data_IF_515904486880
#
_entry.id   IF_515904486880
#
_cell.length_a   1.000
_cell.length_b   1.000
_cell.length_c   1.000
_cell.angle_alpha   90.00
_cell.angle_beta   90.00
_cell.angle_gamma   90.00
#
_symmetry.space_group_name_H-M   'P 1'
#
loop_
_entity.id
_entity.type
_entity.pdbx_description
1 polymer ?
#
# COMPACT_ATOMS: atom_id res chain seq x y z
N UNK A 1 -15.21 -17.40 -19.94
CA UNK A 1 -15.97 -16.47 -19.27
C UNK A 1 -15.61 -17.27 -17.27
N UNK A 2 -15.73 -17.94 -16.91
CA UNK A 2 -15.58 -18.80 -15.69
C UNK A 2 -14.05 -19.06 -15.21
N UNK A 3 -13.56 -19.79 -16.23
CA UNK A 3 -11.49 -19.60 -16.22
C UNK A 3 -11.29 -18.06 -15.50
N UNK A 4 -11.64 -17.25 -16.45
CA UNK A 4 -10.84 -15.87 -16.56
C UNK A 4 -11.41 -15.30 -15.46
N UNK A 5 -12.91 -15.49 -14.40
CA UNK A 5 -12.85 -14.49 -13.28
C UNK A 5 -12.16 -15.65 -12.29
N UNK A 6 -11.94 -16.75 -12.68
CA UNK A 6 -11.08 -17.66 -11.94
C UNK A 6 -9.61 -17.42 -11.22
N UNK A 7 -8.77 -16.82 -12.40
CA UNK A 7 -7.94 -16.31 -12.58
C UNK A 7 -7.47 -15.00 -11.86
N UNK A 8 -8.44 -14.14 -12.17
CA UNK A 8 -8.67 -13.00 -11.36
C UNK A 8 -8.83 -12.71 -9.84
N UNK A 9 -9.83 -14.08 -9.16
CA UNK A 9 -10.17 -14.16 -7.82
C UNK A 9 -8.60 -14.45 -7.58
N UNK A 10 -7.62 -15.60 -8.02
CA UNK A 10 -6.46 -16.63 -7.62
C UNK A 10 -5.76 -14.84 -7.47
N UNK A 11 -5.72 -14.41 -8.21
CA UNK A 11 -4.60 -13.03 -8.83
C UNK A 11 -5.04 -12.03 -7.32
N UNK A 12 -6.25 -12.07 -6.98
CA UNK A 12 -6.85 -11.19 -5.91
C UNK A 12 -6.13 -11.57 -4.69
N UNK A 13 -6.67 -13.07 -4.37
CA UNK A 13 -5.94 -13.57 -3.11
C UNK A 13 -4.43 -13.54 -2.92
N UNK A 14 -3.65 -13.89 -4.00
CA UNK A 14 -2.11 -13.84 -3.70
C UNK A 14 -1.36 -12.31 -3.57
N UNK A 15 -2.85 -11.08 -3.30
CA UNK A 15 -2.42 -10.05 -3.56
C UNK A 15 -3.32 -9.30 -1.87
N UNK A 16 -4.08 -10.04 -1.63
CA UNK A 16 -4.97 -9.89 -0.18
C UNK A 16 -4.13 -10.33 0.42
N UNK A 17 -3.07 -11.77 0.76
CA UNK A 17 -2.63 -12.54 1.48
C UNK A 17 -0.95 -11.33 2.08
N UNK A 18 -0.50 -10.89 0.96
CA UNK A 18 0.51 -9.80 0.72
C UNK A 18 -0.27 -8.36 1.91
N UNK A 19 -0.89 -7.99 1.88
CA UNK A 19 -2.21 -6.94 2.54
C UNK A 19 -2.23 -7.12 3.90
N UNK A 20 -2.74 -8.83 4.52
CA UNK A 20 -2.81 -9.02 5.25
C UNK A 20 -1.46 -9.23 6.38
N UNK A 21 -0.77 -9.73 5.67
CA UNK A 21 0.71 -9.97 6.44
C UNK A 21 0.99 -8.90 6.84
N UNK A 22 1.21 -7.56 6.12
CA UNK A 22 1.40 -6.41 6.47
C UNK A 22 0.57 -5.67 7.77
N UNK A 23 -0.40 -5.98 7.68
CA UNK A 23 -1.28 -5.64 8.75
C UNK A 23 -1.37 -6.80 10.07
N UNK A 24 -1.04 -8.25 10.17
CA UNK A 24 0.22 -9.05 10.63
C UNK A 24 1.43 -8.51 11.41
N UNK A 25 1.86 -7.86 10.74
CA UNK A 25 3.38 -7.65 11.04
C UNK A 25 3.22 -6.28 11.64
N UNK A 26 2.35 -5.20 11.38
CA UNK A 26 1.95 -3.94 12.04
C UNK A 26 1.67 -4.52 13.79
N UNK A 27 0.18 -5.27 13.62
CA UNK A 27 -0.06 -5.81 15.15
C UNK A 27 1.18 -6.57 15.98
N UNK A 28 1.78 -7.41 15.30
CA UNK A 28 3.37 -7.51 16.22
C UNK A 28 4.18 -7.11 16.50
N UNK A 29 4.37 -5.80 15.87
CA UNK A 29 5.22 -4.86 16.19
C UNK A 29 4.61 -3.66 17.61
N UNK A 30 3.16 -3.74 17.07
CA UNK A 30 2.69 -2.66 18.24
C UNK A 30 2.69 -3.82 19.40
N UNK A 31 2.01 -4.93 19.79
CA UNK A 31 2.29 -5.85 20.63
C UNK A 31 3.29 -6.14 21.31
N UNK A 32 4.75 -5.92 20.34
CA UNK A 32 6.05 -6.49 20.68
C UNK A 32 6.52 -4.90 21.66
N UNK A 33 6.65 -3.95 20.89
CA UNK A 33 6.61 -2.55 21.54
C UNK A 33 6.37 -2.43 23.00
N UNK A 34 5.02 -2.79 23.11
CA UNK A 34 4.34 -2.97 24.44
C UNK A 34 4.55 -3.70 25.26
N UNK A 35 5.05 -4.85 25.29
CA UNK A 35 5.53 -5.91 25.87
C UNK A 35 7.02 -5.41 25.99
N UNK A 36 7.81 -4.86 25.42
CA UNK A 36 9.12 -4.45 25.79
C UNK A 36 8.60 -3.06 26.60
N UNK A 37 8.27 -2.22 26.68
CA UNK A 37 7.64 -1.12 27.19
C UNK A 37 7.51 -1.46 28.74
N UNK A 38 6.55 -2.80 29.10
CA UNK A 38 5.75 -2.90 30.26
C UNK A 38 7.53 -3.68 31.15
N UNK A 39 8.16 -4.61 30.28
CA UNK A 39 9.55 -5.41 31.00
C UNK A 39 10.39 -4.41 31.26
N UNK A 40 10.03 -3.06 31.61
CA UNK A 40 11.48 -2.06 31.86
C UNK A 40 12.62 -2.14 31.05
N UNK A 41 12.06 -2.18 29.99
CA UNK A 41 13.63 -2.31 28.35
C UNK A 41 13.39 -0.98 28.34
N UNK A 42 14.54 0.26 28.53
CA UNK A 42 14.64 1.84 28.35
C UNK A 42 14.76 1.15 27.05
N UNK A 43 13.59 1.83 26.20
CA UNK A 43 13.34 2.01 25.04
C UNK A 43 14.16 3.38 24.57
N UNK A 44 14.63 3.63 23.96
CA UNK A 44 15.62 4.87 23.49
C UNK A 44 14.08 5.95 23.70
N UNK A 45 14.36 6.98 24.68
CA UNK A 45 13.48 7.73 24.68
C UNK A 45 13.70 8.98 24.27
N UNK A 46 13.24 9.19 22.94
CA UNK A 46 14.40 10.62 22.50
C UNK A 46 13.03 11.64 22.51
N UNK A 47 12.90 12.61 23.10
CA UNK A 47 12.82 13.61 23.40
C UNK A 47 12.65 14.39 22.05
N UNK A 48 10.92 14.50 21.74
CA UNK A 48 10.30 15.25 20.32
C UNK A 48 10.70 16.13 20.24
N UNK A 49 11.18 17.29 21.10
CA UNK A 49 11.57 18.37 20.76
C UNK A 49 13.27 18.46 21.03
N UNK A 50 14.30 17.29 21.14
CA UNK A 50 15.23 17.45 20.45
C UNK A 50 15.38 17.57 19.29
N UNK A 51 16.83 17.99 19.05
CA UNK A 51 17.09 17.86 17.53
C UNK A 51 17.29 17.10 17.03
N UNK A 52 17.55 16.16 17.71
CA UNK A 52 17.54 14.64 17.05
C UNK A 52 16.22 14.12 16.52
N UNK A 53 14.98 14.16 17.88
CA UNK A 53 13.39 13.94 17.16
C UNK A 53 12.83 14.56 16.09
N UNK A 54 13.24 15.53 16.16
CA UNK A 54 12.78 16.66 15.14
C UNK A 54 13.30 16.57 13.81
N UNK A 55 14.45 16.15 13.52
CA UNK A 55 15.18 15.94 12.18
C UNK A 55 14.71 14.68 11.53
N UNK A 56 14.25 13.64 12.79
CA UNK A 56 13.80 11.73 12.62
C UNK A 56 12.83 11.81 11.83
N UNK A 57 11.80 12.45 13.00
CA UNK A 57 10.51 13.06 12.51
C UNK A 57 10.05 13.78 11.50
N UNK A 58 10.93 14.96 10.76
CA UNK A 58 10.77 15.05 9.83
C UNK A 58 11.38 15.04 8.38
N UNK A 59 11.97 14.34 8.41
CA UNK A 59 12.69 13.09 7.25
C UNK A 59 11.63 12.11 7.29
N UNK A 60 10.70 11.21 7.92
CA UNK A 60 9.82 10.25 8.18
C UNK A 60 9.05 11.38 7.33
N UNK A 61 8.15 12.53 7.67
CA UNK A 61 7.23 13.24 7.21
C UNK A 61 6.90 13.37 5.39
N UNK A 62 8.38 13.73 5.42
CA UNK A 62 8.43 14.35 4.22
C UNK A 62 9.04 12.58 2.98
N UNK A 63 9.40 11.86 3.72
CA UNK A 63 9.27 10.26 3.29
C UNK A 63 8.12 9.75 2.73
N UNK A 64 6.86 10.08 4.07
CA UNK A 64 5.65 9.68 3.86
C UNK A 64 5.03 10.44 2.95
N UNK A 65 4.75 11.58 2.87
CA UNK A 65 4.50 12.37 1.92
C UNK A 65 5.06 12.56 0.16
N UNK A 66 6.25 11.69 0.26
CA UNK A 66 6.33 11.44 -1.41
C UNK A 66 5.90 10.07 -1.78
N UNK A 67 6.34 9.17 -0.45
CA UNK A 67 6.44 7.71 -0.95
C UNK A 67 4.99 7.64 -1.76
N UNK A 68 3.77 7.53 -0.70
CA UNK A 68 2.36 7.79 -0.78
C UNK A 68 1.80 7.35 -2.31
N UNK A 69 1.79 8.96 -2.91
CA UNK A 69 1.75 9.53 -4.14
C UNK A 69 2.64 8.95 -5.41
N UNK A 70 3.45 8.96 -5.31
CA UNK A 70 4.85 8.07 -6.03
C UNK A 70 4.21 6.80 -6.12
N UNK A 71 4.67 6.10 -4.81
CA UNK A 71 3.79 4.74 -5.47
C UNK A 71 2.25 4.28 -6.29
N UNK A 72 1.30 5.56 -5.55
CA UNK A 72 0.33 5.32 -6.41
C UNK A 72 0.32 5.33 -7.66
N UNK A 73 0.89 6.56 -7.83
CA UNK A 73 1.81 7.03 -9.44
C UNK A 73 1.95 6.25 -10.23
N UNK A 74 2.93 5.42 -9.60
CA UNK A 74 3.92 4.62 -10.54
C UNK A 74 3.29 3.39 -10.94
N UNK A 75 2.28 3.04 -9.51
CA UNK A 75 1.15 1.98 -9.57
C UNK A 75 0.39 2.01 -11.46
N UNK A 76 0.00 3.28 -10.75
CA UNK A 76 -0.77 3.75 -12.11
C UNK A 76 -0.68 3.58 -13.41
N UNK A 77 0.66 4.28 -13.50
CA UNK A 77 1.08 4.03 -14.40
C UNK A 77 1.83 3.02 -15.55
N UNK A 78 2.04 1.90 -14.37
CA UNK A 78 2.27 0.67 -14.62
C UNK A 78 0.87 -0.03 -15.83
N UNK A 79 -0.17 -0.16 -14.59
CA UNK A 79 -1.45 -0.47 -15.15
C UNK A 79 -1.54 0.12 -16.19
N UNK A 80 -1.92 1.64 -16.95
CA UNK A 80 -2.20 1.83 -17.96
C UNK A 80 -0.94 0.76 -19.33
N UNK A 81 -0.15 1.09 -18.86
CA UNK A 81 0.92 0.57 -19.82
C UNK A 81 0.46 -1.37 -19.92
N UNK A 82 -0.04 -2.00 -18.72
CA UNK A 82 -0.38 -2.98 -19.09
C UNK A 82 -2.01 -3.13 -19.82
N UNK A 83 -2.45 -2.16 -19.72
CA UNK A 83 -3.57 -2.56 -20.79
C UNK A 83 -3.56 -2.70 -22.04
N UNK A 84 -2.95 -2.43 -22.49
CA UNK A 84 -2.21 -2.63 -23.92
C UNK A 84 -1.32 -3.73 -24.02
N UNK A 85 -0.85 -4.32 -23.56
CA UNK A 85 -0.22 -6.00 -23.31
C UNK A 85 -0.95 -7.15 -23.85
N UNK A 86 -0.89 -7.61 -24.74
CA UNK A 86 -1.62 -8.66 -25.46
C UNK A 86 -1.89 -9.93 -25.19
N UNK A 87 -0.70 -10.28 -23.92
CA UNK A 87 -0.27 -11.27 -23.14
C UNK A 87 -1.07 -11.23 -21.46
N UNK A 88 -2.22 -12.42 -21.91
CA UNK A 88 -2.79 -12.47 -20.62
C UNK A 88 -1.69 -12.50 -18.80
N UNK A 89 -0.82 -13.40 -19.39
CA UNK A 89 0.13 -14.03 -18.72
C UNK A 89 0.87 -12.98 -18.09
N UNK A 90 1.60 -12.48 -19.10
CA UNK A 90 2.70 -11.30 -18.55
C UNK A 90 1.96 -10.32 -17.91
N UNK A 91 0.76 -9.84 -18.80
CA UNK A 91 -0.41 -8.72 -17.90
C UNK A 91 -0.99 -8.88 -16.85
N UNK A 92 -0.99 -10.43 -15.99
CA UNK A 92 -1.28 -10.61 -14.31
C UNK A 92 0.32 -10.43 -13.60
N UNK A 93 0.70 -11.16 -14.24
CA UNK A 93 2.52 -10.98 -13.15
C UNK A 93 2.94 -10.01 -12.81
N UNK A 94 3.27 -9.09 -14.21
CA UNK A 94 3.68 -8.16 -13.81
C UNK A 94 2.29 -7.00 -12.74
N UNK A 95 1.05 -6.98 -13.63
CA UNK A 95 0.22 -6.81 -12.04
C UNK A 95 0.37 -7.26 -10.28
N UNK A 96 0.23 -8.10 -10.52
CA UNK A 96 0.76 -8.80 -9.17
C UNK A 96 2.24 -8.03 -8.75
N UNK A 97 3.24 -7.83 -9.25
CA UNK A 97 4.56 -7.37 -8.97
C UNK A 97 4.24 -6.02 -8.81
N UNK A 98 3.53 -5.38 -9.49
CA UNK A 98 3.34 -4.06 -9.55
C UNK A 98 2.41 -3.51 -7.95
N UNK A 99 1.40 -4.43 -8.05
CA UNK A 99 0.80 -4.76 -6.49
C UNK A 99 1.68 -4.49 -5.42
N UNK A 100 2.89 -5.58 -5.58
CA UNK A 100 3.10 -6.00 -4.54
C UNK A 100 4.28 -4.51 -4.23
N UNK A 101 4.79 -3.87 -4.87
CA UNK A 101 5.70 -3.05 -4.25
C UNK A 101 4.78 -1.90 -3.95
N UNK A 102 3.90 -1.49 -4.33
CA UNK A 102 3.01 -0.28 -4.09
C UNK A 102 2.52 -0.56 -2.64
N UNK A 103 2.47 -2.05 -1.94
CA UNK A 103 1.99 -2.80 -0.66
C UNK A 103 2.88 -2.60 0.34
N UNK A 104 4.48 -2.76 -0.22
CA UNK A 104 5.31 -3.08 0.56
C UNK A 104 6.17 -1.58 0.79
N UNK A 105 6.02 -0.08 0.14
CA UNK A 105 6.41 0.44 0.56
C UNK A 105 5.61 0.99 1.01
N UNK A 106 4.13 2.02 1.30
CA UNK A 106 2.90 2.20 1.71
C UNK A 106 3.12 1.05 2.98
N UNK A 107 3.09 -0.38 3.30
CA UNK A 107 3.46 -0.85 4.64
C UNK A 107 4.30 -1.01 5.47
N UNK A 108 5.68 -0.45 5.04
CA UNK A 108 7.01 -0.02 5.38
C UNK A 108 7.00 1.05 6.09
N UNK A 109 6.14 2.06 5.51
CA UNK A 109 5.78 3.43 5.83
C UNK A 109 5.08 3.45 7.41
N UNK A 110 3.93 2.52 7.00
CA UNK A 110 2.80 2.23 8.27
C UNK A 110 3.75 1.87 9.40
N UNK A 111 4.44 0.72 9.02
CA UNK A 111 5.19 0.02 10.21
C UNK A 111 6.39 0.75 11.07
N UNK A 112 7.04 1.56 10.45
CA UNK A 112 7.98 2.62 11.02
C UNK A 112 7.06 3.15 11.53
N UNK A 113 6.44 4.10 11.08
CA UNK A 113 5.14 5.17 11.85
C UNK A 113 5.01 4.76 13.02
N UNK A 114 4.56 3.37 13.42
CA UNK A 114 4.31 3.04 14.23
C UNK A 114 5.59 2.99 15.45
N UNK A 115 6.59 2.15 15.10
CA UNK A 115 7.58 2.35 15.72
C UNK A 115 8.13 4.01 16.04
N UNK A 116 8.13 4.72 15.52
CA UNK A 116 8.20 6.08 15.49
C UNK A 116 7.40 6.68 16.76
N UNK A 117 5.86 6.37 16.47
CA UNK A 117 5.00 6.52 17.87
C UNK A 117 5.75 6.80 19.22
N UNK A 118 6.25 5.17 19.58
CA UNK A 118 6.90 4.85 20.41
C UNK A 118 8.14 5.40 20.58
N UNK A 119 9.10 5.80 19.97
CA UNK A 119 10.26 6.59 20.33
C UNK A 119 10.09 7.48 20.27
N UNK A 120 9.30 8.16 19.68
CA UNK A 120 9.80 10.15 20.15
C UNK A 120 8.03 10.27 20.77
N UNK A 121 7.45 9.63 21.04
CA UNK A 121 5.72 10.05 21.90
C UNK A 121 5.94 10.99 21.11
N UNK A 122 5.43 11.75 19.74
CA UNK A 122 5.07 12.61 18.94
C UNK A 122 3.43 12.67 18.65
N UNK A 123 2.88 13.30 19.05
CA UNK A 123 1.52 13.44 18.47
C UNK A 123 1.37 13.11 16.81
N UNK A 124 2.21 14.10 16.06
CA UNK A 124 2.74 14.17 14.81
C UNK A 124 3.02 12.50 13.93
N UNK A 125 3.56 11.33 15.02
CA UNK A 125 4.12 10.50 14.56
C UNK A 125 2.60 9.72 14.81
N UNK A 126 1.75 9.58 15.22
CA UNK A 126 0.52 9.20 15.11
C UNK A 126 -0.55 9.31 14.13
N UNK A 127 -0.37 10.81 13.50
CA UNK A 127 -0.84 11.22 12.05
C UNK A 127 -0.50 10.75 11.27
N UNK A 128 1.14 10.81 11.15
CA UNK A 128 1.41 9.88 10.01
C UNK A 128 1.24 8.66 9.79
N UNK A 129 1.02 7.78 10.88
CA UNK A 129 0.81 6.43 10.98
C UNK A 129 -0.69 5.96 10.48
N UNK A 130 -1.55 7.54 11.16
CA UNK A 130 -2.69 6.89 10.52
C UNK A 130 -2.82 7.25 8.92
N UNK A 131 -2.55 8.11 8.80
CA UNK A 131 -2.74 8.33 6.92
C UNK A 131 -2.29 7.56 6.26
N UNK A 132 -0.73 6.97 6.37
CA UNK A 132 -0.08 5.34 5.81
C UNK A 132 -1.36 4.39 6.00
N UNK A 133 -2.22 3.98 7.09
CA UNK A 133 -3.08 3.11 7.22
C UNK A 133 -4.32 3.49 6.27
N UNK A 134 -4.64 4.39 5.97
CA UNK A 134 -5.81 5.30 4.92
C UNK A 134 -5.18 4.78 3.68
N UNK A 135 -3.54 4.74 3.36
CA UNK A 135 -3.08 4.95 1.99
C UNK A 135 -3.15 3.10 1.65
N UNK A 136 -2.67 2.35 2.94
CA UNK A 136 -2.63 0.64 2.52
C UNK A 136 -4.29 0.53 2.52
N UNK A 137 -5.30 1.23 2.99
CA UNK A 137 -7.30 0.58 3.13
C UNK A 137 -7.19 1.16 1.54
N UNK A 138 -6.77 2.10 0.42
CA UNK A 138 -6.64 2.29 -0.71
C UNK A 138 -6.05 1.45 -1.41
N UNK A 139 -5.15 0.47 -0.95
CA UNK A 139 -4.64 -0.25 -1.94
C UNK A 139 -4.80 -1.59 -1.54
N UNK A 140 -6.16 -1.57 -0.65
CA UNK A 140 -6.80 -3.24 -0.85
C UNK A 140 -7.11 -3.35 -2.22
N UNK A 141 -6.61 -5.13 -2.71
CA UNK A 141 -6.99 -5.60 -3.61
C UNK A 141 -8.41 -6.22 -4.06
N UNK A 142 -9.18 -5.84 -4.67
CA UNK A 142 -10.61 -6.96 -4.65
C UNK A 142 -10.81 -6.97 -6.82
N UNK A 143 -10.97 -8.30 -6.64
CA UNK A 143 -11.34 -8.53 -8.44
C UNK A 143 -11.49 -7.80 -8.93
N UNK A 144 -12.86 -6.75 -8.76
CA UNK A 144 -13.21 -5.42 -9.28
C UNK A 144 -12.83 -4.97 -9.33
N UNK A 145 -12.06 -4.44 -8.47
CA UNK A 145 -10.63 -3.22 -8.80
C UNK A 145 -9.69 -3.53 -9.88
N UNK A 146 -9.53 -5.14 -9.71
CA UNK A 146 -8.05 -5.45 -10.75
C UNK A 146 -9.20 -5.71 -12.39
N UNK A 147 -10.42 -6.09 -12.42
CA UNK A 147 -10.95 -5.65 -14.03
C UNK A 147 -10.78 -4.44 -14.75
N UNK A 148 -10.97 -3.17 -13.23
CA UNK A 148 -11.30 -1.87 -14.19
C UNK A 148 -9.83 -1.19 -14.01
N UNK A 149 -8.61 -1.81 -13.57
CA UNK A 149 -7.52 -1.00 -13.23
C UNK A 149 -6.55 -1.78 -14.65
N UNK A 150 -6.94 -3.20 -15.50
CA UNK A 150 -6.31 -3.70 -16.12
C UNK A 150 -7.31 -3.73 -17.13
N UNK A 151 -8.47 -2.98 -17.51
CA UNK A 151 -9.51 -2.63 -18.49
C UNK A 151 -9.82 -3.68 -19.16
N UNK A 152 -10.38 -4.80 -18.42
CA UNK A 152 -11.19 -6.24 -18.56
C UNK A 152 -12.23 -5.72 -18.88
N UNK A 153 -13.12 -5.28 -18.43
CA UNK A 153 -14.17 -4.58 -18.20
C UNK A 153 -14.85 -3.94 -19.93
N UNK A 154 -13.41 -3.68 -20.97
CA UNK A 154 -13.71 -2.67 -22.18
C UNK A 154 -13.92 -3.81 -23.15
N UNK A 155 -14.00 -5.60 -22.62
CA UNK A 155 -14.61 -6.34 -24.08
C UNK A 155 -16.15 -6.25 -24.32
N UNK A 156 -17.01 -5.11 -23.66
CA UNK A 156 -18.20 -5.14 -24.42
C UNK A 156 -18.03 -3.95 -25.03
N UNK A 157 -18.81 -4.98 -26.70
CA UNK A 157 -17.94 -4.02 -27.75
C UNK A 157 -18.26 -2.20 -27.68
N UNK A 158 -17.90 -1.24 -27.80
CA UNK A 158 -18.26 -0.31 -27.42
C UNK A 158 -18.82 0.10 -28.89
N UNK A 159 -19.90 0.31 -29.30
CA UNK A 159 -20.92 0.58 -30.11
C UNK A 159 -20.95 2.33 -30.31
N UNK A 160 -19.29 2.40 -31.06
CA UNK A 160 -19.19 4.14 -31.83
C UNK A 160 -19.93 4.25 -32.99
N UNK A 161 -21.67 4.79 -32.19
CA UNK A 161 -22.27 5.35 -32.91
C UNK A 161 -21.47 6.76 -33.23
N UNK A 162 -21.13 7.13 -34.35
CA UNK A 162 -20.94 8.28 -34.98
C UNK A 162 -22.56 8.64 -34.79
N UNK A 163 -22.87 9.83 -33.87
CA UNK A 163 -24.05 10.76 -34.19
C UNK A 163 -23.68 11.69 -35.08
N UNK A 164 -24.26 11.68 -36.30
CA UNK A 164 -23.84 13.18 -37.46
C UNK A 164 -25.18 13.66 -37.20
N UNK A 165 -25.17 15.21 -36.80
CA UNK A 165 -25.67 15.99 -36.83
C UNK A 165 -25.00 16.69 -37.53
#
# INVERSE_FOLDING_TARGET
>A
MMDFERKVRMLSRSINVVYYIIYLLTIIAVVTIFFLSYGNVKLVEIDPLSTVGTTISTIYMIYLLISIPAALFLFHKQTLKLRNEKDEYIKFQKYKKASYIRLWIIGIALIIGIILVYVLYSQSMIFTAAIAAIALYFCKPSPAKIIKELGLDDDEPKITGKKYV
#
